data_IF_848606115156
#
_entry.id   IF_848606115156
#
_cell.length_a   1.000
_cell.length_b   1.000
_cell.length_c   1.000
_cell.angle_alpha   90.00
_cell.angle_beta   90.00
_cell.angle_gamma   90.00
#
_symmetry.space_group_name_H-M   'P 1'
#
loop_
_entity.id
_entity.type
_entity.pdbx_description
1 polymer ?
#
# COMPACT_ATOMS: atom_id res chain seq x y z
N UNK A 1 -18.11 -14.46 34.88
CA UNK A 1 -18.59 -13.02 33.91
C UNK A 1 -17.48 -11.98 34.68
N UNK A 2 -16.51 -11.61 33.27
CA UNK A 2 -15.87 -10.14 33.95
C UNK A 2 -14.20 -10.43 34.01
N UNK A 3 -13.65 -10.38 33.08
CA UNK A 3 -12.08 -9.99 32.77
C UNK A 3 -11.89 -10.54 31.63
N UNK A 4 -12.22 -10.88 30.25
CA UNK A 4 -12.19 -10.75 29.10
C UNK A 4 -10.60 -10.08 28.70
N UNK A 5 -10.04 -10.78 28.36
CA UNK A 5 -8.97 -10.24 27.17
C UNK A 5 -8.51 -9.19 26.76
N UNK A 6 -7.64 -8.24 27.24
CA UNK A 6 -6.14 -8.64 27.08
C UNK A 6 -6.03 -9.06 24.91
N UNK A 7 -6.30 -7.82 24.67
CA UNK A 7 -5.89 -7.89 23.25
C UNK A 7 -5.38 -6.18 23.20
N UNK A 8 -3.95 -6.30 22.79
CA UNK A 8 -3.71 -5.83 21.49
C UNK A 8 -4.34 -4.78 20.52
N UNK A 9 -3.74 -3.81 20.57
CA UNK A 9 -2.82 -3.16 19.49
C UNK A 9 -2.17 -2.08 19.97
N UNK A 10 -0.70 -2.52 19.97
CA UNK A 10 0.56 -1.62 19.91
C UNK A 10 0.59 -1.37 18.72
N UNK A 11 -0.15 0.02 18.01
CA UNK A 11 0.53 0.23 16.84
C UNK A 11 1.85 1.30 16.66
N UNK A 12 2.72 0.06 16.44
CA UNK A 12 3.94 0.58 16.02
C UNK A 12 3.74 1.23 14.56
N UNK A 13 4.01 2.47 14.68
CA UNK A 13 4.16 3.69 13.83
C UNK A 13 5.68 2.97 13.28
N UNK A 14 5.36 1.82 12.57
CA UNK A 14 6.91 2.05 11.39
C UNK A 14 7.25 3.09 10.47
N UNK A 15 7.83 3.71 11.39
CA UNK A 15 8.18 5.38 10.07
C UNK A 15 10.03 4.78 9.81
N UNK A 16 9.26 3.96 8.38
CA UNK A 16 10.40 3.01 7.95
C UNK A 16 10.81 4.33 6.75
N UNK A 17 11.51 4.56 6.06
CA UNK A 17 11.46 5.39 4.61
C UNK A 17 11.15 4.28 3.49
N UNK A 18 9.85 3.76 4.02
CA UNK A 18 9.28 2.81 2.96
C UNK A 18 8.17 3.68 1.78
N UNK A 19 8.20 2.56 0.99
CA UNK A 19 7.20 3.40 -0.02
C UNK A 19 5.70 3.74 0.67
N UNK A 20 5.44 4.87 -0.03
CA UNK A 20 4.05 5.36 0.92
C UNK A 20 3.26 5.71 -0.48
N UNK A 21 1.62 5.30 -0.45
CA UNK A 21 0.66 5.77 -0.59
C UNK A 21 0.64 7.50 -0.83
N UNK A 22 0.65 7.40 -1.67
CA UNK A 22 0.66 9.32 -2.26
C UNK A 22 -1.34 9.82 -3.25
N UNK A 23 -1.80 8.74 -3.56
CA UNK A 23 -3.36 8.80 -4.10
C UNK A 23 -3.75 7.31 -3.99
N UNK A 24 -4.85 7.38 -3.59
CA UNK A 24 -5.65 5.80 -3.48
C UNK A 24 -7.03 6.27 -3.83
N UNK A 25 -7.60 5.48 -4.43
CA UNK A 25 -9.01 5.45 -4.54
C UNK A 25 -9.73 4.10 -5.01
N UNK A 26 -11.14 3.95 -5.10
CA UNK A 26 -11.39 2.25 -5.20
C UNK A 26 -10.78 1.72 -6.76
N UNK A 27 -10.72 2.22 -7.98
CA UNK A 27 -9.88 1.89 -8.79
C UNK A 27 -8.41 2.17 -9.28
N UNK A 28 -7.85 3.18 -8.63
CA UNK A 28 -6.17 3.62 -9.04
C UNK A 28 -5.99 3.90 -7.35
N UNK A 29 -4.76 3.03 -7.29
CA UNK A 29 -3.88 3.09 -6.28
C UNK A 29 -2.25 3.59 -6.27
N UNK A 30 -1.69 4.84 -6.40
CA UNK A 30 -0.41 5.38 -6.45
C UNK A 30 0.29 5.51 -5.33
N UNK A 31 1.57 4.81 -5.86
CA UNK A 31 2.61 4.13 -4.54
C UNK A 31 3.76 5.09 -4.88
N UNK A 32 4.30 6.00 -4.33
CA UNK A 32 6.14 6.36 -3.97
C UNK A 32 6.86 5.37 -3.01
N UNK A 33 7.81 4.91 -4.44
CA UNK A 33 8.65 4.01 -3.45
C UNK A 33 9.89 5.29 -3.63
N UNK A 34 11.18 5.02 -2.40
CA UNK A 34 12.60 5.92 -2.47
C UNK A 34 13.33 4.35 -2.97
N UNK A 35 13.76 4.41 -3.89
CA UNK A 35 14.38 3.49 -4.39
C UNK A 35 13.94 2.47 -5.62
N UNK A 36 12.29 2.52 -5.40
CA UNK A 36 11.59 1.83 -7.15
C UNK A 36 12.12 0.21 -6.68
N UNK A 37 11.82 0.31 -5.47
CA UNK A 37 11.14 -0.98 -4.95
C UNK A 37 10.00 -1.41 -5.26
N UNK A 38 9.83 -2.13 -6.02
CA UNK A 38 8.47 -3.18 -6.93
C UNK A 38 7.81 -3.71 -6.09
N UNK A 39 8.37 -4.61 -5.20
CA UNK A 39 7.65 -5.52 -3.78
C UNK A 39 7.18 -4.26 -2.80
N UNK A 40 8.19 -4.13 -2.44
CA UNK A 40 7.01 -2.94 -1.35
C UNK A 40 5.66 -2.23 -1.81
N UNK A 41 5.90 -1.54 -3.12
CA UNK A 41 5.08 -1.06 -3.46
C UNK A 41 3.93 -1.36 -3.78
N UNK A 42 4.00 -2.71 -4.84
CA UNK A 42 3.00 -3.89 -4.63
C UNK A 42 2.20 -4.32 -3.23
N UNK A 43 2.94 -4.66 -2.14
CA UNK A 43 2.33 -4.31 -0.91
C UNK A 43 1.73 -4.03 -0.38
N UNK A 44 1.75 -2.39 -0.69
CA UNK A 44 1.10 -1.01 -0.09
C UNK A 44 -0.92 -1.27 -1.17
N UNK A 45 0.00 -1.10 -2.41
CA UNK A 45 -1.28 -1.59 -3.23
C UNK A 45 -2.34 -2.35 -3.24
N UNK A 46 -1.68 -3.66 -3.03
CA UNK A 46 -2.49 -4.62 -2.37
C UNK A 46 -3.61 -4.49 -1.31
N UNK A 47 -2.23 -3.96 -0.44
CA UNK A 47 -3.39 -3.63 0.74
C UNK A 47 -4.57 -2.90 0.75
N UNK A 48 -4.15 -1.54 0.36
CA UNK A 48 -5.17 -0.46 -0.16
C UNK A 48 -6.12 -0.87 -1.51
N UNK A 49 -6.02 -1.89 -2.35
CA UNK A 49 -7.14 -2.47 -3.04
C UNK A 49 -7.76 -3.60 -2.23
N UNK A 50 -6.98 -4.51 -1.56
CA UNK A 50 -7.75 -5.23 -0.31
C UNK A 50 -9.35 -4.62 0.19
N UNK A 51 -8.86 -3.38 0.33
CA UNK A 51 -9.72 -2.47 1.35
C UNK A 51 -11.54 -2.39 0.54
N UNK A 52 -11.42 -2.77 -1.16
CA UNK A 52 -12.19 -2.60 -1.46
C UNK A 52 -12.45 -4.26 -2.65
N UNK A 53 -12.01 -5.09 -1.66
CA UNK A 53 -12.17 -6.53 -2.55
C UNK A 53 -11.84 -6.52 -3.76
N UNK A 54 -10.74 -5.81 -3.96
CA UNK A 54 -9.79 -6.14 -5.20
C UNK A 54 -8.15 -5.96 -5.07
N UNK A 55 -7.40 -7.12 -6.00
CA UNK A 55 -6.22 -6.72 -5.60
C UNK A 55 -4.93 -5.80 -6.91
N UNK A 56 -4.48 -5.47 -6.79
CA UNK A 56 -3.87 -4.38 -7.16
C UNK A 56 -2.95 -5.05 -8.44
N UNK A 57 -2.71 -4.51 -9.54
CA UNK A 57 -2.25 -4.39 -10.84
C UNK A 57 -1.64 -3.41 -10.97
N UNK A 58 -0.15 -3.27 -11.40
CA UNK A 58 0.86 -2.25 -11.50
C UNK A 58 0.32 -2.20 -12.76
N UNK A 59 0.34 -0.56 -13.54
CA UNK A 59 -0.17 -0.46 -14.85
C UNK A 59 0.73 0.31 -15.07
N UNK A 60 1.61 1.42 -14.48
CA UNK A 60 2.78 1.94 -14.58
C UNK A 60 3.85 1.72 -13.43
N UNK A 61 5.29 1.69 -14.57
CA UNK A 61 6.53 1.69 -13.38
C UNK A 61 7.21 2.92 -13.10
N UNK A 62 7.65 2.99 -12.17
CA UNK A 62 8.66 4.39 -11.86
C UNK A 62 9.74 4.68 -13.40
N UNK A 63 9.78 6.29 -13.29
CA UNK A 63 11.09 6.36 -14.14
C UNK A 63 12.51 7.28 -13.57
N UNK A 64 13.07 7.98 -13.93
CA UNK A 64 14.05 8.31 -13.73
C UNK A 64 13.77 9.56 -13.44
N UNK A 65 12.49 9.90 -13.95
CA UNK A 65 11.78 11.45 -13.51
C UNK A 65 11.09 11.14 -12.24
N UNK A 66 10.11 10.07 -12.18
CA UNK A 66 8.95 9.93 -11.57
C UNK A 66 9.16 9.01 -10.80
N UNK A 67 9.10 8.81 -9.39
CA UNK A 67 9.09 7.77 -8.51
C UNK A 67 7.93 6.68 -8.00
N UNK A 68 7.13 6.94 -9.18
CA UNK A 68 5.62 6.60 -8.79
C UNK A 68 5.39 5.36 -9.33
N UNK A 69 4.78 4.32 -9.14
CA UNK A 69 3.91 3.36 -9.56
C UNK A 69 2.93 3.68 -9.25
N UNK A 70 2.20 3.23 -10.50
CA UNK A 70 0.72 3.23 -10.61
C UNK A 70 -0.12 1.74 -10.35
N UNK A 71 -1.05 1.36 -9.93
CA UNK A 71 -1.50 0.08 -10.00
C UNK A 71 -3.35 0.36 -10.52
N UNK A 72 -3.93 -0.40 -11.17
CA UNK A 72 -5.27 -0.66 -10.61
C UNK A 72 -6.06 -1.55 -9.65
N UNK A 73 -6.71 -1.11 -9.16
CA UNK A 73 -7.64 -2.06 -8.31
C UNK A 73 -8.51 -3.20 -9.26
N UNK A 74 -8.46 -4.03 -9.24
CA UNK A 74 -9.28 -5.20 -10.43
C UNK A 74 -9.60 -6.48 -9.51
N UNK A 75 -10.78 -6.85 -10.23
CA UNK A 75 -11.32 -8.14 -9.52
C UNK A 75 -10.73 -9.50 -9.81
#
# INVERSE_FOLDING_TARGET
MRLLMVCLIAGVILSGCAAKVISSNSRTVVVESQGMDSAESQLLADKECAKHQRYARVTARPTYWLREYVFDCVQ
#
